data_IF_366534824863
#
_entry.id   IF_366534824863
#
_cell.length_a   1.000
_cell.length_b   1.000
_cell.length_c   1.000
_cell.angle_alpha   90.00
_cell.angle_beta   90.00
_cell.angle_gamma   90.00
#
_symmetry.space_group_name_H-M   'P 1'
#
loop_
_entity.id
_entity.type
_entity.pdbx_description
1 polymer ?
#
# COMPACT_ATOMS: atom_id res chain seq x y z
N UNK A 1 33.47 -55.38 46.56
CA UNK A 1 33.73 -55.98 45.48
C UNK A 1 32.22 -55.19 44.15
N UNK A 2 32.79 -55.59 42.85
CA UNK A 2 32.41 -55.40 41.81
C UNK A 2 30.87 -55.34 41.71
N UNK A 3 29.63 -55.19 41.13
CA UNK A 3 29.21 -54.50 39.91
C UNK A 3 28.10 -54.16 39.72
N UNK A 4 27.05 -53.26 39.17
CA UNK A 4 27.18 -52.70 37.64
C UNK A 4 26.37 -52.82 37.19
N UNK A 5 26.18 -51.31 36.69
CA UNK A 5 25.20 -51.09 35.07
C UNK A 5 23.90 -50.91 35.29
N UNK A 6 22.88 -49.96 34.81
CA UNK A 6 21.62 -50.07 33.62
C UNK A 6 20.89 -50.88 34.09
N UNK A 7 19.22 -49.72 33.56
CA UNK A 7 19.30 -48.73 33.37
C UNK A 7 17.72 -48.66 32.62
N UNK A 8 17.26 -47.30 32.57
CA UNK A 8 16.57 -46.65 31.47
C UNK A 8 14.82 -46.84 31.99
N UNK A 9 13.97 -45.51 33.03
CA UNK A 9 12.66 -45.61 32.64
C UNK A 9 12.04 -44.05 32.86
N UNK A 10 11.25 -43.58 31.30
CA UNK A 10 11.01 -42.48 31.04
C UNK A 10 9.34 -41.99 32.31
N UNK A 11 9.56 -40.59 32.53
CA UNK A 11 8.67 -40.14 33.22
C UNK A 11 8.38 -38.74 33.32
N UNK A 12 7.75 -38.38 32.33
CA UNK A 12 7.33 -36.79 32.13
C UNK A 12 7.19 -35.26 32.79
N UNK A 13 7.72 -34.64 32.16
CA UNK A 13 8.18 -33.25 32.93
C UNK A 13 6.36 -32.57 33.19
N UNK A 14 5.88 -31.82 33.81
CA UNK A 14 4.80 -31.00 34.31
C UNK A 14 4.69 -30.05 35.26
N UNK A 15 4.85 -28.85 35.69
CA UNK A 15 4.44 -28.03 34.49
C UNK A 15 4.65 -26.21 35.34
N UNK A 16 5.96 -25.89 35.44
CA UNK A 16 5.93 -24.39 36.00
C UNK A 16 6.48 -23.64 34.60
N UNK A 17 5.60 -23.23 33.74
CA UNK A 17 5.95 -22.53 31.96
C UNK A 17 5.65 -20.99 32.47
N UNK A 18 6.47 -20.08 32.37
CA UNK A 18 5.82 -18.66 32.58
C UNK A 18 5.50 -18.13 31.99
N UNK A 19 4.60 -16.71 32.87
CA UNK A 19 3.30 -15.92 31.89
C UNK A 19 4.72 -15.20 31.26
N UNK A 20 4.98 -15.88 29.99
CA UNK A 20 5.10 -14.75 29.62
C UNK A 20 5.16 -14.29 28.69
N UNK A 21 5.37 -12.92 28.28
CA UNK A 21 4.88 -11.23 28.77
C UNK A 21 4.75 -11.41 26.92
N UNK A 22 3.09 -11.05 26.72
CA UNK A 22 2.78 -10.85 25.63
C UNK A 22 3.45 -9.50 24.87
N UNK A 23 4.40 -9.09 24.62
CA UNK A 23 4.65 -7.88 24.23
C UNK A 23 4.38 -8.08 22.74
N UNK A 24 3.46 -7.19 23.03
CA UNK A 24 2.89 -7.00 21.12
C UNK A 24 3.92 -6.09 20.32
N UNK A 25 4.14 -6.79 19.49
CA UNK A 25 5.56 -6.67 18.19
C UNK A 25 5.50 -5.26 17.88
N UNK A 26 5.21 -4.07 18.42
CA UNK A 26 5.60 -2.94 17.83
C UNK A 26 5.66 -3.09 16.11
N UNK A 27 5.27 -2.89 15.15
CA UNK A 27 5.97 -2.87 14.09
C UNK A 27 5.93 -1.58 13.72
N UNK A 28 7.63 -1.30 13.47
CA UNK A 28 8.03 -0.04 13.00
C UNK A 28 7.74 0.34 11.33
N UNK A 29 6.99 1.01 10.97
CA UNK A 29 6.98 1.79 9.83
C UNK A 29 8.15 2.32 9.00
N UNK A 30 8.79 2.40 7.76
CA UNK A 30 9.90 3.80 7.85
C UNK A 30 9.26 4.20 6.57
N UNK A 31 9.76 5.34 5.96
CA UNK A 31 9.21 5.37 4.25
C UNK A 31 10.78 6.31 4.45
N UNK A 32 11.43 5.94 2.88
CA UNK A 32 12.18 6.69 2.25
C UNK A 32 11.95 7.41 1.42
N UNK A 33 12.03 8.81 1.29
CA UNK A 33 12.18 10.08 0.79
C UNK A 33 13.36 10.46 0.32
N UNK A 34 13.37 10.54 -1.07
CA UNK A 34 14.71 10.75 -1.45
C UNK A 34 14.67 11.50 -2.89
N UNK A 35 15.87 11.84 -3.33
CA UNK A 35 15.59 12.78 -5.11
C UNK A 35 16.24 11.98 -6.24
N UNK A 36 15.52 11.41 -7.17
CA UNK A 36 16.59 10.63 -8.56
C UNK A 36 17.32 11.45 -8.87
N UNK A 37 19.09 11.06 -9.11
CA UNK A 37 19.72 11.75 -9.61
C UNK A 37 20.50 12.67 -8.49
N UNK A 38 20.28 12.09 -7.47
CA UNK A 38 21.07 13.13 -5.50
C UNK A 38 21.28 11.75 -4.91
N UNK A 39 20.51 10.78 -4.75
CA UNK A 39 20.81 9.93 -3.43
C UNK A 39 19.80 8.52 -3.94
N UNK A 40 19.68 8.39 -5.20
CA UNK A 40 18.92 6.75 -5.62
C UNK A 40 20.30 5.76 -5.22
N UNK A 41 21.27 6.15 -5.05
CA UNK A 41 22.29 4.57 -4.78
C UNK A 41 21.58 4.17 -3.14
N UNK A 42 22.14 5.07 -2.57
CA UNK A 42 22.18 5.36 -0.97
C UNK A 42 20.40 4.55 -0.53
N UNK A 43 19.51 5.40 -1.36
CA UNK A 43 18.03 4.73 -1.45
C UNK A 43 17.68 3.55 -1.43
N UNK A 44 18.69 2.99 -3.04
CA UNK A 44 18.24 1.16 -2.45
C UNK A 44 19.15 0.38 -1.88
N UNK A 45 20.59 0.59 -1.43
CA UNK A 45 21.10 0.23 -0.11
C UNK A 45 20.76 0.17 1.06
N UNK A 46 19.49 1.52 1.47
CA UNK A 46 18.96 1.48 2.88
C UNK A 46 17.55 0.77 2.54
N UNK A 47 17.02 0.73 1.63
CA UNK A 47 15.87 0.05 1.93
C UNK A 47 15.89 -1.64 1.69
N UNK A 48 17.28 -1.50 0.86
CA UNK A 48 17.43 -3.42 1.63
C UNK A 48 17.79 -3.69 2.47
N UNK A 49 18.70 -3.31 3.46
CA UNK A 49 18.87 -3.58 4.66
C UNK A 49 18.14 -2.91 5.80
N UNK A 50 16.91 -1.84 5.20
CA UNK A 50 15.86 -1.62 6.31
C UNK A 50 14.80 -2.99 6.40
N UNK A 51 14.97 -3.21 4.99
CA UNK A 51 14.06 -4.50 5.26
C UNK A 51 14.11 -6.05 5.69
N UNK A 52 15.09 -5.86 6.28
CA UNK A 52 15.96 -6.80 6.66
C UNK A 52 15.54 -6.48 8.52
N UNK A 53 15.62 -5.34 8.73
CA UNK A 53 16.02 -4.97 10.02
C UNK A 53 14.64 -4.46 10.50
N UNK A 54 13.57 -4.70 9.74
CA UNK A 54 12.07 -4.48 10.22
C UNK A 54 10.87 -4.41 9.07
N UNK A 55 11.34 -5.50 8.37
CA UNK A 55 10.68 -6.40 7.51
C UNK A 55 9.85 -6.01 6.27
N UNK A 56 9.74 -6.65 4.91
CA UNK A 56 9.74 -6.09 3.71
C UNK A 56 8.34 -5.55 4.05
N UNK A 57 7.82 -5.71 4.04
CA UNK A 57 6.12 -4.68 3.90
C UNK A 57 5.90 -3.35 5.04
N UNK A 58 7.00 -3.43 5.59
CA UNK A 58 6.88 -1.71 6.50
C UNK A 58 7.86 -0.55 5.94
N UNK A 59 8.76 -0.99 4.88
CA UNK A 59 9.59 0.21 4.56
C UNK A 59 9.37 0.16 2.97
N UNK A 60 9.22 1.33 2.61
CA UNK A 60 8.50 1.66 1.53
C UNK A 60 9.27 3.06 1.37
N UNK A 61 9.75 3.29 -0.26
CA UNK A 61 10.85 4.39 -1.03
C UNK A 61 10.28 4.53 -2.19
N UNK A 62 10.43 6.33 -2.06
CA UNK A 62 10.07 7.34 -3.30
C UNK A 62 10.86 8.35 -3.79
N UNK A 63 10.96 8.27 -5.07
CA UNK A 63 11.91 9.79 -5.30
C UNK A 63 11.43 9.93 -6.93
N UNK A 64 9.84 10.06 -6.92
CA UNK A 64 9.02 10.27 -8.89
C UNK A 64 9.73 11.21 -9.68
N UNK A 65 9.88 11.17 -10.67
CA UNK A 65 9.74 11.16 -12.06
C UNK A 65 9.18 10.40 -12.72
N UNK A 66 7.86 10.56 -13.85
CA UNK A 66 7.22 9.23 -14.15
C UNK A 66 6.98 9.33 -15.33
N UNK A 67 6.62 8.62 -16.33
CA UNK A 67 6.04 8.49 -17.73
C UNK A 67 6.49 6.87 -18.26
N UNK A 68 5.66 5.90 -18.59
CA UNK A 68 4.57 5.68 -18.49
C UNK A 68 3.36 4.90 -18.34
N UNK A 69 2.10 4.95 -17.77
CA UNK A 69 1.10 4.27 -17.52
C UNK A 69 0.14 4.27 -16.04
N UNK A 70 0.75 5.57 -15.32
CA UNK A 70 0.40 5.69 -14.10
C UNK A 70 -0.98 5.55 -12.93
N UNK A 71 -0.93 5.06 -12.17
CA UNK A 71 -2.22 5.57 -10.73
C UNK A 71 -1.17 5.18 -9.60
N UNK A 72 -0.14 6.30 -9.52
CA UNK A 72 0.32 5.90 -7.51
C UNK A 72 0.81 7.18 -7.09
N UNK A 73 -0.10 8.17 -7.32
CA UNK A 73 -0.17 9.41 -6.04
C UNK A 73 -0.14 8.65 -4.60
N UNK A 74 -1.50 7.83 -4.42
CA UNK A 74 -2.08 8.18 -3.03
C UNK A 74 -1.56 7.32 -1.99
N UNK A 75 -0.52 5.99 -2.40
CA UNK A 75 -0.61 4.99 -1.79
C UNK A 75 1.33 5.55 -1.24
N UNK A 76 1.66 6.44 -1.84
CA UNK A 76 2.73 7.04 -1.78
C UNK A 76 2.44 7.75 -0.40
N UNK A 77 1.62 8.87 -0.32
CA UNK A 77 1.22 9.95 0.16
C UNK A 77 0.69 9.50 1.83
N UNK A 78 -0.19 8.32 1.47
CA UNK A 78 -0.44 7.47 2.74
C UNK A 78 0.60 6.82 3.26
N UNK A 79 1.72 6.40 2.71
CA UNK A 79 2.76 5.23 3.36
C UNK A 79 3.55 6.61 3.78
N UNK A 80 3.85 7.59 3.72
CA UNK A 80 4.31 9.20 4.11
C UNK A 80 3.89 9.24 5.61
N UNK A 81 2.04 9.48 5.24
CA UNK A 81 1.47 10.01 6.48
C UNK A 81 0.94 8.76 7.72
N UNK A 82 1.40 7.73 6.80
CA UNK A 82 1.00 6.35 8.35
C UNK A 82 2.78 6.00 8.73
N UNK A 83 3.75 6.16 8.61
CA UNK A 83 5.00 5.88 9.15
C UNK A 83 5.63 6.19 10.25
N UNK A 84 6.21 5.24 11.08
CA UNK A 84 6.54 6.34 12.59
C UNK A 84 7.60 6.68 12.08
N UNK A 85 8.59 6.74 11.35
CA UNK A 85 9.78 7.65 10.70
C UNK A 85 9.97 7.76 9.21
N UNK A 86 10.07 8.89 8.97
CA UNK A 86 10.65 9.54 7.23
C UNK A 86 11.77 9.91 7.47
N UNK A 87 12.92 8.91 6.65
CA UNK A 87 13.90 9.13 6.56
C UNK A 87 14.28 10.46 5.00
N UNK A 88 14.15 11.42 4.98
CA UNK A 88 14.84 12.61 4.05
C UNK A 88 16.05 12.42 3.58
N UNK A 89 16.44 11.80 2.58
CA UNK A 89 18.04 11.61 2.53
C UNK A 89 18.27 12.82 0.92
N UNK A 90 19.14 13.52 1.90
CA UNK A 90 19.39 14.81 1.09
C UNK A 90 21.17 14.72 0.62
N UNK A 91 21.37 14.38 -0.45
CA UNK A 91 22.88 14.63 -0.79
C UNK A 91 22.95 16.05 -1.50
N UNK A 92 24.14 16.08 -2.47
CA UNK A 92 24.37 17.21 -2.93
C UNK A 92 23.90 18.23 -3.83
N UNK A 93 22.51 17.44 -4.50
CA UNK A 93 21.94 17.85 -5.53
C UNK A 93 20.46 18.09 -5.15
N UNK A 94 20.26 17.67 -3.71
CA UNK A 94 19.00 18.43 -3.20
C UNK A 94 18.01 18.97 -3.21
N UNK A 95 18.99 20.03 -3.62
CA UNK A 95 17.90 21.44 -4.04
C UNK A 95 18.63 21.74 -5.37
N UNK A 96 18.53 20.53 -6.40
CA UNK A 96 19.05 20.85 -8.21
C UNK A 96 17.94 22.08 -8.54
N UNK A 97 17.86 22.88 -9.17
CA UNK A 97 16.66 23.46 -9.93
C UNK A 97 16.04 23.36 -10.57
N UNK A 98 14.82 23.80 -10.28
CA UNK A 98 13.64 23.60 -11.72
C UNK A 98 13.92 24.35 -13.08
N UNK A 99 12.67 24.06 -14.04
CA UNK A 99 12.58 25.05 -14.98
C UNK A 99 12.47 26.95 -14.54
N UNK A 100 12.49 26.65 -13.52
CA UNK A 100 11.83 28.52 -13.36
C UNK A 100 13.60 28.79 -12.25
N UNK A 101 14.19 28.50 -12.44
CA UNK A 101 15.85 28.51 -12.18
C UNK A 101 15.44 28.39 -10.35
N UNK A 102 14.82 28.73 -9.93
CA UNK A 102 14.66 28.13 -7.98
C UNK A 102 14.69 26.49 -7.65
N UNK A 103 15.43 26.48 -6.71
CA UNK A 103 15.71 24.66 -6.05
C UNK A 103 14.24 24.29 -6.05
N UNK A 104 14.45 23.09 -6.77
CA UNK A 104 13.08 22.30 -6.88
C UNK A 104 12.13 21.76 -5.86
N UNK A 105 12.46 22.03 -4.88
CA UNK A 105 11.88 22.11 -2.89
C UNK A 105 10.93 23.08 -2.94
N UNK A 106 11.35 24.14 -3.68
CA UNK A 106 9.96 24.98 -3.68
C UNK A 106 8.59 24.97 -4.50
N UNK A 107 8.58 24.69 -5.46
CA UNK A 107 7.95 23.58 -6.63
C UNK A 107 6.60 23.38 -5.75
N UNK A 108 5.61 23.36 -5.46
CA UNK A 108 4.32 22.67 -4.78
C UNK A 108 4.32 21.36 -5.15
N UNK A 109 4.56 21.13 -6.73
CA UNK A 109 4.24 20.05 -7.26
C UNK A 109 5.55 19.04 -7.09
N UNK A 110 6.55 19.63 -6.52
CA UNK A 110 7.61 18.74 -6.51
C UNK A 110 7.11 17.16 -5.02
N UNK A 111 7.48 16.07 -5.48
CA UNK A 111 6.91 15.13 -4.66
C UNK A 111 7.85 14.96 -3.50
N UNK A 112 9.09 15.36 -3.66
CA UNK A 112 10.58 15.33 -2.38
C UNK A 112 9.79 16.27 -1.18
N UNK A 113 9.40 17.38 -1.48
CA UNK A 113 8.82 18.30 -0.84
C UNK A 113 7.23 17.95 0.01
N UNK A 114 6.53 17.35 -0.85
CA UNK A 114 5.16 17.00 -0.48
C UNK A 114 5.18 15.40 0.54
N UNK A 115 5.44 14.69 0.24
CA UNK A 115 6.18 13.60 1.16
C UNK A 115 6.21 13.90 2.42
N UNK A 116 7.58 14.77 2.65
CA UNK A 116 7.93 15.47 3.85
C UNK A 116 6.74 16.40 4.65
N UNK A 117 6.39 17.29 4.09
CA UNK A 117 5.31 18.01 4.40
C UNK A 117 4.09 17.42 4.78
N UNK A 118 3.54 16.00 4.57
CA UNK A 118 2.82 15.15 4.63
C UNK A 118 3.14 14.25 6.02
N UNK A 119 4.34 14.08 6.00
CA UNK A 119 4.65 12.98 7.20
C UNK A 119 4.88 14.30 8.24
N UNK A 120 5.38 15.69 8.32
CA UNK A 120 5.02 16.41 9.58
C UNK A 120 3.75 16.90 9.81
N UNK A 121 2.65 17.26 8.88
CA UNK A 121 1.32 17.15 9.26
C UNK A 121 0.37 16.74 9.57
N UNK A 122 1.20 15.07 9.76
CA UNK A 122 0.62 14.06 10.61
C UNK A 122 1.42 13.46 11.41
N UNK A 123 2.59 14.08 12.49
CA UNK A 123 3.18 14.26 13.50
C UNK A 123 4.15 13.15 13.52
N UNK A 124 4.74 12.77 12.30
CA UNK A 124 5.42 11.71 12.20
C UNK A 124 7.30 12.26 12.22
N UNK A 125 7.77 10.88 13.07
CA UNK A 125 9.55 11.49 13.17
C UNK A 125 10.08 11.54 11.57
N UNK A 126 10.17 12.64 11.20
CA UNK A 126 10.98 13.18 10.16
C UNK A 126 12.90 13.03 10.55
N UNK A 127 13.46 12.37 10.29
CA UNK A 127 15.30 12.12 10.59
C UNK A 127 15.65 12.31 9.03
N UNK A 128 16.58 13.99 8.91
CA UNK A 128 16.99 14.38 7.80
C UNK A 128 18.30 13.16 7.77
N UNK A 129 18.60 12.29 6.41
CA UNK A 129 19.74 11.55 6.18
C UNK A 129 20.67 12.11 4.89
N UNK A 130 21.85 12.72 5.91
CA UNK A 130 22.69 13.02 4.78
C UNK A 130 23.35 12.35 4.12
N UNK A 131 23.95 12.00 2.69
CA UNK A 131 24.35 11.38 1.91
C UNK A 131 25.82 11.60 1.47
N UNK A 132 26.29 11.56 2.04
CA UNK A 132 28.21 11.75 1.57
C UNK A 132 28.66 12.50 2.32
N UNK A 133 29.94 13.03 1.54
CA UNK A 133 30.15 14.28 2.52
C UNK A 133 30.06 15.53 2.32
N UNK A 134 29.73 15.89 0.71
CA UNK A 134 29.49 17.16 0.40
C UNK A 134 27.74 16.80 0.84
N UNK A 135 27.11 16.62 1.62
CA UNK A 135 25.73 16.65 2.04
C UNK A 135 25.54 18.04 2.92
N UNK A 136 24.50 18.66 2.75
CA UNK A 136 24.58 20.00 3.88
C UNK A 136 23.16 20.73 4.28
N UNK A 137 22.70 21.12 5.44
CA UNK A 137 21.47 21.50 5.47
C UNK A 137 21.48 22.65 5.76
N UNK A 138 22.73 23.45 5.29
CA UNK A 138 23.39 24.71 5.03
C UNK A 138 24.04 25.11 3.99
N UNK A 139 23.59 26.50 3.16
CA UNK A 139 24.47 26.74 2.43
C UNK A 139 25.69 27.06 2.60
N UNK A 140 26.71 27.17 1.53
CA UNK A 140 27.83 26.99 1.97
C UNK A 140 28.10 28.82 2.29
N UNK A 141 27.40 29.82 1.98
CA UNK A 141 27.74 30.86 3.09
C UNK A 141 27.19 31.25 4.62
N UNK A 142 26.91 29.36 5.01
CA UNK A 142 26.12 28.91 6.20
C UNK A 142 24.78 30.02 6.87
N UNK A 143 23.79 29.93 5.04
CA UNK A 143 22.86 30.94 5.74
C UNK A 143 21.65 29.68 5.23
N UNK A 144 20.83 29.96 5.86
CA UNK A 144 19.56 28.97 6.05
C UNK A 144 19.29 28.34 4.52
N UNK A 145 18.55 27.26 4.66
CA UNK A 145 18.38 26.50 2.95
C UNK A 145 17.31 27.72 2.21
N UNK A 146 17.33 27.56 0.88
CA UNK A 146 15.80 28.08 0.66
C UNK A 146 14.72 27.11 0.36
N UNK A 147 14.14 27.03 1.30
CA UNK A 147 13.08 26.28 2.00
C UNK A 147 11.66 26.81 1.58
N UNK A 148 10.72 26.23 1.44
CA UNK A 148 9.48 26.77 1.60
C UNK A 148 8.96 26.93 3.09
N UNK A 149 8.79 27.55 3.45
CA UNK A 149 7.54 27.63 5.09
C UNK A 149 7.34 26.64 5.84
N UNK A 150 6.77 25.55 4.95
CA UNK A 150 6.71 24.51 5.41
C UNK A 150 7.70 23.62 6.10
N UNK A 151 8.97 23.67 5.12
CA UNK A 151 10.01 23.05 5.33
C UNK A 151 11.31 23.58 6.69
N UNK A 152 10.56 24.69 7.20
CA UNK A 152 11.82 25.60 7.73
C UNK A 152 12.50 25.20 8.97
N UNK A 153 11.43 24.01 9.56
CA UNK A 153 12.10 23.13 10.33
C UNK A 153 13.10 22.23 10.36
N UNK A 154 13.05 21.91 8.96
CA UNK A 154 13.97 20.71 8.29
C UNK A 154 15.38 20.64 9.04
N UNK A 155 15.98 21.68 8.64
CA UNK A 155 17.23 21.70 8.80
C UNK A 155 17.73 22.13 10.70
N UNK A 156 16.54 22.14 11.52
CA UNK A 156 16.90 22.35 12.47
C UNK A 156 16.53 21.24 13.47
N UNK A 157 16.38 20.09 12.58
CA UNK A 157 16.25 18.88 12.79
C UNK A 157 17.36 17.93 13.55
N UNK A 158 17.63 16.83 14.24
CA UNK A 158 19.02 16.10 14.42
C UNK A 158 19.06 15.43 13.27
N UNK A 159 19.92 15.21 12.56
CA UNK A 159 20.70 14.20 11.17
C UNK A 159 21.03 13.66 11.57
N UNK A 160 21.56 12.87 10.37
CA UNK A 160 22.41 11.50 10.75
C UNK A 160 23.21 11.37 9.25
N UNK A 161 24.61 11.44 9.20
CA UNK A 161 25.00 10.72 7.93
C UNK A 161 25.42 9.84 7.71
N UNK A 162 25.21 9.20 6.12
CA UNK A 162 25.64 7.53 5.76
C UNK A 162 26.19 8.18 4.79
N UNK A 163 27.64 7.73 4.93
CA UNK A 163 28.88 7.55 4.02
C UNK A 163 29.20 6.40 3.19
N UNK A 164 29.91 6.36 2.24
CA UNK A 164 30.49 5.22 1.62
C UNK A 164 31.27 4.62 2.35
N UNK A 165 32.32 4.96 3.00
CA UNK A 165 33.13 4.35 3.61
C UNK A 165 33.26 4.12 4.87
N UNK A 166 31.85 4.18 5.61
CA UNK A 166 31.64 3.47 6.47
C UNK A 166 30.33 3.08 6.52
N UNK A 167 29.49 2.58 5.69
CA UNK A 167 28.58 2.25 5.36
C UNK A 167 27.76 1.60 6.00
N UNK A 168 28.29 0.61 6.70
CA UNK A 168 27.92 -0.45 7.64
C UNK A 168 27.73 0.42 8.98
N UNK A 169 28.69 0.61 9.44
CA UNK A 169 28.44 1.39 10.83
C UNK A 169 27.18 2.52 10.86
N UNK A 170 27.06 3.38 10.03
CA UNK A 170 26.39 4.33 9.58
C UNK A 170 24.79 3.52 9.34
N UNK A 171 24.70 2.47 9.04
CA UNK A 171 23.53 1.85 8.75
C UNK A 171 23.04 0.80 10.62
N UNK A 172 23.87 0.50 11.15
CA UNK A 172 23.95 0.37 12.59
C UNK A 172 22.93 1.30 13.61
N UNK A 173 24.07 2.44 13.46
CA UNK A 173 23.53 3.68 13.83
C UNK A 173 22.05 3.76 13.46
N UNK A 174 22.02 4.15 11.87
CA UNK A 174 20.20 4.30 11.46
C UNK A 174 19.50 3.40 12.08
N UNK A 175 19.86 1.90 11.96
CA UNK A 175 18.42 1.26 12.67
C UNK A 175 18.27 1.40 13.83
N UNK A 176 19.59 1.42 14.86
CA UNK A 176 19.37 2.13 16.19
C UNK A 176 18.41 3.67 16.46
N UNK A 177 18.81 4.43 15.76
CA UNK A 177 18.22 5.64 15.64
C UNK A 177 16.44 5.12 15.33
N UNK A 178 16.45 4.66 14.37
CA UNK A 178 14.96 4.55 13.99
C UNK A 178 13.81 3.65 15.40
N UNK A 179 14.72 2.37 15.66
CA UNK A 179 13.88 1.80 17.13
C UNK A 179 14.02 3.20 18.34
N UNK A 180 15.09 3.97 18.22
CA UNK A 180 14.53 4.81 19.57
C UNK A 180 13.69 5.61 18.84
N UNK A 181 13.64 6.12 17.56
CA UNK A 181 12.51 7.43 17.25
C UNK A 181 11.11 6.83 16.80
N UNK A 182 11.07 5.44 17.33
CA UNK A 182 9.88 4.94 16.97
C UNK A 182 9.23 3.92 18.34
N UNK A 183 9.92 4.47 19.61
CA UNK A 183 9.89 4.18 20.86
C UNK A 183 8.44 4.80 21.43
N UNK A 184 7.48 3.91 22.09
CA UNK A 184 6.25 3.88 21.88
C UNK A 184 5.23 4.77 21.00
N UNK A 185 5.42 4.62 19.81
CA UNK A 185 4.61 5.69 18.81
C UNK A 185 3.46 6.17 19.39
N UNK A 186 3.23 7.17 19.48
CA UNK A 186 2.36 7.93 19.57
C UNK A 186 0.96 7.37 18.83
N UNK A 187 -0.04 5.95 19.36
CA UNK A 187 -0.32 4.88 18.74
C UNK A 187 -1.59 5.87 17.46
N UNK A 188 -0.44 4.86 16.53
CA UNK A 188 -1.03 6.44 15.25
C UNK A 188 -2.72 6.59 15.04
N UNK A 189 -2.90 7.86 15.15
CA UNK A 189 -3.98 8.03 15.65
C UNK A 189 -5.17 7.26 15.04
N UNK A 190 -5.60 6.28 16.45
CA UNK A 190 -6.82 6.10 16.27
C UNK A 190 -7.69 6.26 15.77
N UNK A 191 -8.36 6.30 14.42
CA UNK A 191 -9.90 6.31 14.12
C UNK A 191 -10.66 5.09 14.92
N UNK A 192 -11.36 5.38 15.73
CA UNK A 192 -11.42 4.17 16.75
C UNK A 192 -12.28 3.10 16.29
N UNK A 193 -11.64 1.85 15.81
CA UNK A 193 -11.84 0.57 15.37
C UNK A 193 -13.53 0.67 15.70
N UNK A 194 -14.21 0.49 13.73
CA UNK A 194 -15.06 0.83 13.59
C UNK A 194 -16.26 0.17 14.43
N UNK A 195 -17.04 1.05 15.38
CA UNK A 195 -18.11 -0.34 15.78
C UNK A 195 -19.42 0.19 15.65
N UNK A 196 -19.71 0.04 14.30
CA UNK A 196 -21.05 -0.25 13.28
C UNK A 196 -20.02 -0.47 11.89
N UNK A 197 -21.10 -1.14 10.80
CA UNK A 197 -20.46 -1.54 9.84
C UNK A 197 -20.18 -0.26 8.51
N UNK A 198 -19.13 -0.59 8.23
CA UNK A 198 -18.72 0.63 7.16
C UNK A 198 -19.12 0.23 5.82
N UNK A 199 -19.76 1.12 4.35
CA UNK A 199 -19.64 0.26 3.28
C UNK A 199 -18.32 0.96 2.88
N UNK A 200 -18.08 -0.02 2.10
CA UNK A 200 -16.70 0.00 1.38
C UNK A 200 -16.18 1.24 0.40
N UNK A 201 -17.33 1.38 -0.06
CA UNK A 201 -17.51 2.54 -0.67
C UNK A 201 -16.83 4.15 -0.53
N UNK A 202 -17.22 4.29 0.95
CA UNK A 202 -16.79 5.35 1.17
C UNK A 202 -15.55 5.23 1.77
N UNK A 203 -14.57 4.39 2.04
CA UNK A 203 -13.05 3.98 1.72
C UNK A 203 -12.28 4.37 0.90
N UNK A 204 -11.29 4.79 1.24
CA UNK A 204 -10.37 5.06 -0.29
C UNK A 204 -9.99 4.06 -0.37
N UNK A 205 -10.03 3.74 -1.76
CA UNK A 205 -9.23 2.44 -2.61
C UNK A 205 -7.31 2.73 -2.77
N UNK A 206 -6.64 1.91 -2.42
CA UNK A 206 -5.23 1.68 -2.36
C UNK A 206 -4.79 1.61 -3.87
N UNK A 207 -5.74 1.02 -4.88
CA UNK A 207 -5.75 0.93 -5.96
C UNK A 207 -6.98 0.72 -7.06
N UNK A 208 -7.15 0.92 -7.80
CA UNK A 208 -8.20 0.89 -9.36
C UNK A 208 -8.18 0.83 -10.32
N UNK A 209 -8.90 -0.61 -11.17
CA UNK A 209 -8.34 -0.34 -13.11
C UNK A 209 -9.26 0.82 -13.14
N UNK A 210 -8.84 1.10 -14.50
CA UNK A 210 -9.81 2.80 -15.16
C UNK A 210 -11.32 2.79 -15.38
N UNK A 211 -11.38 1.08 -15.63
CA UNK A 211 -12.94 0.44 -16.17
C UNK A 211 -13.61 0.57 -14.83
N UNK A 212 -13.39 0.83 -13.58
CA UNK A 212 -13.93 0.67 -12.21
C UNK A 212 -14.00 1.66 -11.84
N UNK A 213 -15.63 2.14 -11.31
CA UNK A 213 -15.91 3.13 -10.50
C UNK A 213 -17.25 2.91 -9.43
N UNK A 214 -17.50 4.06 -8.58
CA UNK A 214 -17.94 4.16 -7.64
C UNK A 214 -19.75 4.68 -7.94
N UNK A 215 -20.60 4.01 -7.87
CA UNK A 215 -22.17 4.69 -8.17
C UNK A 215 -22.89 3.54 -8.18
N UNK A 216 -24.22 3.79 -8.25
CA UNK A 216 -25.21 2.68 -8.58
C UNK A 216 -25.43 1.44 -9.44
N UNK A 217 -25.63 -0.01 -8.78
CA UNK A 217 -25.90 -0.53 -9.81
C UNK A 217 -27.51 -1.17 -9.80
N UNK A 218 -27.73 -2.00 -10.80
CA UNK A 218 -28.97 -2.76 -10.68
C UNK A 218 -28.71 -4.33 -11.18
N UNK A 219 -29.08 -5.20 -10.31
CA UNK A 219 -28.16 -6.74 -10.31
C UNK A 219 -29.46 -7.66 -10.21
N UNK A 220 -29.75 -8.55 -10.73
CA UNK A 220 -31.36 -9.32 -10.73
C UNK A 220 -32.44 -8.39 -10.76
N UNK A 221 -32.62 -7.31 -10.53
CA UNK A 221 -33.35 -6.60 -10.47
C UNK A 221 -33.69 -5.95 -9.12
N UNK A 222 -32.95 -5.78 -8.64
CA UNK A 222 -32.60 -5.01 -7.44
C UNK A 222 -31.39 -3.69 -7.38
N UNK A 223 -31.94 -2.95 -6.40
CA UNK A 223 -31.34 -1.81 -6.98
C UNK A 223 -30.49 -1.57 -5.91
N UNK A 224 -28.80 -1.45 -5.93
CA UNK A 224 -27.90 -0.91 -5.22
C UNK A 224 -27.27 0.18 -4.96
N UNK A 225 -27.18 0.97 -4.17
CA UNK A 225 -26.91 2.43 -4.18
C UNK A 225 -25.71 2.80 -4.25
N UNK A 226 -24.83 1.82 -3.24
CA UNK A 226 -22.89 2.16 -3.01
C UNK A 226 -22.50 1.07 -3.28
N UNK A 227 -22.27 1.03 -4.93
CA UNK A 227 -21.72 -0.43 -5.37
C UNK A 227 -20.61 0.39 -6.43
N UNK A 228 -19.64 -0.73 -6.41
CA UNK A 228 -18.57 -0.44 -7.44
C UNK A 228 -18.92 -1.51 -8.99
N UNK A 229 -19.01 -0.59 -9.72
CA UNK A 229 -19.07 -1.35 -11.08
C UNK A 229 -18.20 -0.90 -11.83
N UNK A 230 -18.16 -2.15 -13.01
CA UNK A 230 -16.94 -1.98 -13.71
C UNK A 230 -17.55 -2.58 -15.11
N UNK A 231 -17.26 -1.62 -15.66
CA UNK A 231 -17.79 -0.75 -17.72
C UNK A 231 -16.14 -1.06 -18.61
N UNK A 232 -16.20 -1.46 -19.22
CA UNK A 232 -14.73 -1.47 -20.24
C UNK A 232 -14.85 -0.39 -21.12
N UNK A 233 -13.71 0.53 -21.50
CA UNK A 233 -13.65 1.37 -22.05
C UNK A 233 -13.22 1.08 -23.18
N UNK A 234 -13.59 1.27 -24.75
CA UNK A 234 -13.01 1.29 -25.52
C UNK A 234 -11.41 2.19 -25.84
N UNK A 235 -10.93 2.46 -26.60
CA UNK A 235 -10.40 0.90 -26.54
C UNK A 235 -9.96 -0.05 -26.19
N UNK A 236 -9.76 -0.41 -24.62
CA UNK A 236 -8.97 -1.17 -23.70
C UNK A 236 -9.29 -2.26 -23.40
N UNK A 237 -8.72 -3.58 -23.76
CA UNK A 237 -9.01 -4.99 -23.72
C UNK A 237 -9.04 -5.52 -22.83
N UNK A 238 -8.71 -4.94 -21.34
CA UNK A 238 -8.73 -5.34 -19.72
C UNK A 238 -10.01 -6.25 -19.56
N UNK A 239 -9.39 -7.20 -19.92
CA UNK A 239 -10.72 -8.52 -19.53
C UNK A 239 -10.67 -8.79 -17.95
N UNK A 240 -10.05 -7.47 -16.99
CA UNK A 240 -10.61 -7.83 -15.87
C UNK A 240 -10.20 -6.22 -14.66
N UNK A 241 -11.26 -6.05 -13.85
CA UNK A 241 -10.97 -4.85 -13.15
C UNK A 241 -10.61 -5.58 -11.40
N UNK A 242 -9.95 -5.05 -11.21
CA UNK A 242 -9.56 -4.57 -9.87
C UNK A 242 -9.07 -3.34 -8.74
N UNK A 243 -10.35 -3.65 -7.69
CA UNK A 243 -9.91 -2.34 -7.11
C UNK A 243 -9.38 -2.99 -5.55
N UNK A 244 -8.41 -2.23 -4.60
CA UNK A 244 -8.10 -2.53 -3.36
C UNK A 244 -8.07 -1.69 -2.42
N UNK A 245 -8.93 -2.02 -1.11
CA UNK A 245 -8.81 -1.23 0.13
C UNK A 245 -7.48 -1.66 0.78
N UNK A 246 -7.18 -1.14 1.87
CA UNK A 246 -6.25 -1.62 3.42
C UNK A 246 -7.25 -1.20 4.10
N UNK A 247 -7.56 -2.29 5.06
CA UNK A 247 -8.69 -2.67 6.26
C UNK A 247 -8.05 -2.40 7.67
N UNK A 248 -6.54 -2.14 6.94
CA UNK A 248 -5.61 -1.81 8.61
C UNK A 248 -6.38 -2.82 9.94
N UNK A 249 -7.07 -3.84 9.95
CA UNK A 249 -7.16 -5.03 10.94
C UNK A 249 -8.09 -3.99 11.60
N UNK A 250 -9.08 -3.16 11.39
CA UNK A 250 -10.11 -2.43 11.47
C UNK A 250 -11.61 -3.56 11.85
N UNK A 251 -11.46 -4.10 10.55
CA UNK A 251 -12.83 -5.75 10.25
C UNK A 251 -12.34 -6.69 10.13
N UNK A 252 -13.82 -7.61 10.30
CA UNK A 252 -13.53 -8.83 10.39
C UNK A 252 -14.26 -9.85 9.63
N UNK A 253 -15.45 -9.03 8.94
CA UNK A 253 -16.24 -9.57 7.76
C UNK A 253 -16.62 -8.41 6.70
N UNK A 254 -16.30 -8.99 5.41
CA UNK A 254 -16.39 -8.43 4.50
C UNK A 254 -18.04 -8.91 3.62
N UNK A 255 -19.07 -7.95 3.83
CA UNK A 255 -20.79 -9.09 3.12
C UNK A 255 -20.90 -8.07 1.81
N UNK A 256 -20.86 -9.12 1.09
CA UNK A 256 -21.52 -8.12 -0.99
C UNK A 256 -21.95 -8.92 -1.64
N UNK A 257 -22.52 -8.11 -2.42
CA UNK A 257 -23.52 -8.75 -3.80
C UNK A 257 -22.51 -8.78 -4.87
N UNK A 258 -22.34 -9.79 -5.26
CA UNK A 258 -21.56 -9.82 -7.16
C UNK A 258 -22.80 -10.29 -8.01
N UNK A 259 -22.95 -9.81 -8.67
CA UNK A 259 -23.24 -9.44 -10.20
C UNK A 259 -23.35 -8.84 -11.48
N UNK A 260 -23.74 -9.09 -12.85
CA UNK A 260 -23.93 -8.72 -13.73
C UNK A 260 -25.20 -7.66 -13.57
N UNK A 261 -24.90 -6.88 -14.40
CA UNK A 261 -25.63 -5.33 -14.23
C UNK A 261 -27.16 -5.92 -15.40
N UNK A 262 -27.83 -5.12 -14.77
CA UNK A 262 -29.11 -5.92 -15.59
C UNK A 262 -29.46 -4.66 -16.91
N UNK A 263 -28.64 -3.78 -17.53
CA UNK A 263 -28.33 -2.60 -18.41
C UNK A 263 -26.92 -3.30 -19.21
N UNK A 264 -26.69 -4.77 -19.00
CA UNK A 264 -25.47 -4.98 -19.89
C UNK A 264 -26.14 -5.71 -20.93
N UNK A 265 -25.36 -4.77 -21.97
CA UNK A 265 -25.99 -4.88 -23.75
C UNK A 265 -25.87 -6.37 -24.10
N UNK A 266 -25.33 -7.45 -23.79
CA UNK A 266 -25.61 -8.66 -24.19
C UNK A 266 -26.18 -9.84 -23.19
N UNK A 267 -27.44 -10.71 -23.70
CA UNK A 267 -28.40 -11.18 -22.70
C UNK A 267 -27.35 -12.56 -22.79
N UNK A 268 -27.73 -12.80 -21.22
CA UNK A 268 -26.91 -14.47 -20.81
C UNK A 268 -25.53 -14.58 -21.06
N UNK A 269 -25.07 -13.45 -20.32
CA UNK A 269 -23.12 -13.43 -19.99
C UNK A 269 -22.80 -14.02 -18.38
N UNK A 270 -21.83 -14.52 -18.36
CA UNK A 270 -21.06 -15.10 -16.89
C UNK A 270 -19.89 -13.78 -16.66
N UNK A 271 -20.16 -13.20 -15.40
CA UNK A 271 -18.72 -12.78 -14.55
C UNK A 271 -18.65 -13.91 -13.44
N UNK A 272 -17.18 -13.48 -13.51
CA UNK A 272 -15.96 -13.92 -12.43
C UNK A 272 -16.09 -13.28 -10.90
N UNK A 273 -15.86 -13.43 -9.93
CA UNK A 273 -15.96 -12.53 -8.96
C UNK A 273 -15.26 -12.84 -7.76
N UNK A 274 -14.19 -12.41 -7.49
CA UNK A 274 -12.98 -12.86 -6.72
C UNK A 274 -12.51 -12.09 -5.91
N UNK A 275 -12.51 -12.60 -4.44
CA UNK A 275 -12.17 -11.74 -2.88
C UNK A 275 -10.67 -12.04 -2.65
N UNK A 276 -9.70 -10.95 -2.52
CA UNK A 276 -8.44 -11.59 -2.10
C UNK A 276 -8.21 -10.85 -0.91
N UNK A 277 -8.13 -11.76 0.08
CA UNK A 277 -7.69 -10.86 1.11
C UNK A 277 -6.12 -10.92 1.81
N UNK A 278 -4.81 -10.04 1.67
CA UNK A 278 -3.87 -10.15 1.53
C UNK A 278 -3.26 -11.05 0.63
N UNK A 279 -3.13 -10.98 -0.36
CA UNK A 279 -2.57 -11.71 -1.78
C UNK A 279 -3.47 -13.12 -1.75
N UNK A 280 -4.03 -13.41 -0.59
CA UNK A 280 -4.47 -14.75 -0.90
C UNK A 280 -6.57 -14.83 -1.22
N UNK A 281 -6.48 -15.79 -2.35
CA UNK A 281 -7.71 -15.69 -2.57
C UNK A 281 -8.52 -16.99 -1.29
N UNK A 282 -9.82 -15.51 -1.12
CA UNK A 282 -10.62 -16.37 -0.03
C UNK A 282 -12.23 -16.73 -0.96
N UNK A 283 -12.65 -16.15 -1.54
CA UNK A 283 -13.82 -16.45 -2.62
C UNK A 283 -13.79 -16.33 -4.12
N UNK A 284 -14.19 -16.88 -4.93
CA UNK A 284 -14.17 -17.04 -6.08
C UNK A 284 -15.40 -17.36 -6.63
N UNK A 285 -16.52 -16.41 -7.56
CA UNK A 285 -17.68 -17.27 -8.17
C UNK A 285 -18.09 -16.78 -9.48
N UNK A 286 -18.63 -17.69 -10.40
CA UNK A 286 -19.34 -16.82 -11.46
C UNK A 286 -21.01 -16.59 -10.83
N UNK A 287 -21.33 -15.65 -11.26
CA UNK A 287 -22.47 -15.20 -11.57
C UNK A 287 -23.54 -15.21 -13.21
N UNK A 288 -24.41 -15.24 -13.28
CA UNK A 288 -24.91 -14.82 -14.33
C UNK A 288 -26.00 -13.44 -14.78
N UNK A 289 -26.22 -13.38 -15.69
CA UNK A 289 -26.97 -12.01 -15.90
C UNK A 289 -28.13 -12.37 -15.00
N UNK A 290 -29.19 -11.99 -14.63
CA UNK A 290 -30.48 -11.65 -13.58
C UNK A 290 -30.09 -13.02 -12.50
N UNK A 291 -29.04 -13.17 -12.07
CA UNK A 291 -28.24 -13.66 -10.67
C UNK A 291 -28.02 -12.50 -10.03
N UNK A 292 -28.22 -12.69 -8.99
CA UNK A 292 -27.11 -11.78 -8.08
C UNK A 292 -26.67 -12.26 -6.97
N UNK A 293 -25.80 -12.71 -6.52
CA UNK A 293 -25.19 -13.57 -4.98
C UNK A 293 -24.19 -13.15 -4.06
N UNK A 294 -24.64 -13.42 -2.71
CA UNK A 294 -24.27 -12.21 -1.84
C UNK A 294 -23.18 -13.08 -1.27
N UNK A 295 -21.70 -12.84 -0.92
CA UNK A 295 -20.53 -13.26 -0.56
C UNK A 295 -20.13 -12.49 0.62
N UNK A 296 -19.80 -13.35 1.72
CA UNK A 296 -19.61 -13.34 3.47
C UNK A 296 -17.96 -13.83 2.75
N UNK A 297 -17.05 -13.24 3.50
CA UNK A 297 -15.82 -13.02 3.70
C UNK A 297 -15.24 -12.78 5.11
N UNK A 298 -14.24 -13.77 5.21
CA UNK A 298 -13.18 -13.05 6.32
C UNK A 298 -12.22 -12.54 6.25
N UNK A 299 -12.36 -11.39 6.69
CA UNK A 299 -10.92 -9.88 7.06
C UNK A 299 -10.41 -9.79 8.03
N UNK A 300 -10.71 -10.69 8.91
CA UNK A 300 -10.22 -10.98 10.34
C UNK A 300 -8.33 -10.18 10.33
N UNK A 301 -7.80 -9.28 10.69
CA UNK A 301 -6.90 -9.12 10.84
C UNK A 301 -5.92 -9.10 9.52
N UNK A 302 -6.72 -8.55 8.55
CA UNK A 302 -6.55 -8.38 7.16
C UNK A 302 -5.82 -6.52 7.10
N UNK A 303 -4.74 -6.62 6.42
CA UNK A 303 -4.04 -5.50 6.19
C UNK A 303 -4.77 -4.93 4.89
N UNK A 304 -4.80 -5.74 3.52
CA UNK A 304 -5.43 -5.77 2.65
C UNK A 304 -6.70 -6.20 1.79
N UNK A 305 -7.29 -5.84 1.18
CA UNK A 305 -9.11 -6.61 0.37
C UNK A 305 -8.65 -6.15 -1.26
N UNK A 306 -8.84 -6.67 -1.40
CA UNK A 306 -8.64 -6.80 -3.39
C UNK A 306 -10.08 -7.57 -3.84
N UNK A 307 -10.83 -6.92 -4.71
CA UNK A 307 -11.96 -6.89 -5.42
C UNK A 307 -11.98 -7.16 -6.86
N UNK A 308 -11.58 -8.07 -7.33
CA UNK A 308 -11.54 -8.80 -9.12
C UNK A 308 -12.67 -8.80 -9.35
N UNK A 309 -13.32 -8.40 -10.24
CA UNK A 309 -14.39 -8.77 -11.74
C UNK A 309 -13.87 -9.21 -13.13
N UNK A 310 -13.75 -9.97 -13.66
CA UNK A 310 -13.51 -10.89 -14.96
C UNK A 310 -14.31 -11.52 -15.73
N UNK A 311 -13.83 -12.02 -16.88
CA UNK A 311 -14.46 -13.29 -17.95
C UNK A 311 -13.19 -14.32 -18.01
N UNK A 312 -13.77 -15.81 -18.19
CA UNK A 312 -12.79 -16.60 -18.71
C UNK A 312 -12.85 -17.01 -19.96
N UNK A 313 -13.69 -15.80 -20.95
CA UNK A 313 -13.49 -15.91 -22.62
C UNK A 313 -12.35 -15.35 -22.89
N UNK A 314 -11.03 -15.42 -22.30
CA UNK A 314 -9.85 -14.59 -22.16
C UNK A 314 -9.16 -15.36 -22.49
N UNK A 315 -9.51 -16.58 -22.54
CA UNK A 315 -8.24 -17.96 -23.31
C UNK A 315 -8.38 -18.47 -24.72
N UNK A 316 -9.28 -17.00 -25.62
CA UNK A 316 -9.30 -16.50 -26.58
C UNK A 316 -8.27 -15.80 -27.67
N UNK A 317 -7.16 -17.15 -28.64
CA UNK A 317 -6.28 -15.87 -29.70
C UNK A 317 -6.63 -15.10 -29.48
N UNK A 318 -5.39 -13.85 -30.00
CA UNK A 318 -6.36 -12.80 -30.70
C UNK A 318 -7.28 -13.13 -32.26
N UNK A 319 -6.22 -14.27 -32.79
CA UNK A 319 -7.23 -14.91 -34.22
C UNK A 319 -8.18 -15.31 -33.79
N UNK A 320 -8.93 -15.46 -33.00
CA UNK A 320 -10.18 -16.61 -32.48
C UNK A 320 -11.08 -15.14 -32.16
N UNK A 321 -10.64 -14.05 -31.45
CA UNK A 321 -11.04 -12.66 -30.88
C UNK A 321 -11.89 -12.02 -32.81
N UNK A 322 -11.02 -11.91 -33.52
CA UNK A 322 -10.83 -11.36 -34.51
C UNK A 322 -12.44 -11.98 -35.64
N UNK A 323 -12.10 -13.56 -35.42
CA UNK A 323 -13.27 -14.35 -35.94
C UNK A 323 -14.73 -14.02 -35.54
N UNK A 324 -14.66 -14.13 -34.30
CA UNK A 324 -15.83 -13.34 -33.20
C UNK A 324 -16.65 -12.20 -33.86
N UNK A 325 -15.49 -11.54 -33.77
CA UNK A 325 -16.17 -10.00 -34.07
C UNK A 325 -16.47 -10.09 -35.61
N UNK A 326 -16.35 -10.67 -36.81
CA UNK A 326 -16.69 -11.18 -37.72
C UNK A 326 -18.01 -11.80 -37.68
N UNK A 327 -18.37 -12.74 -36.38
CA UNK A 327 -19.48 -13.43 -36.91
C UNK A 327 -20.72 -12.76 -36.07
N UNK A 328 -20.46 -11.06 -35.16
CA UNK A 328 -21.08 -10.33 -34.88
C UNK A 328 -21.60 -10.93 -33.63
N UNK A 329 -20.30 -11.20 -32.55
CA UNK A 329 -20.45 -11.59 -31.37
C UNK A 329 -19.18 -10.28 -30.83
N UNK A 330 -20.16 -9.88 -29.74
CA UNK A 330 -19.29 -8.62 -29.29
C UNK A 330 -18.77 -8.88 -28.73
N UNK A 331 -17.09 -7.79 -28.60
CA UNK A 331 -15.97 -8.24 -27.48
C UNK A 331 -16.24 -6.99 -26.72
N UNK A 332 -17.02 -6.71 -26.13
CA UNK A 332 -17.51 -6.09 -25.23
C UNK A 332 -17.71 -6.89 -23.36
N UNK A 333 -17.09 -6.22 -22.43
CA UNK A 333 -16.89 -7.19 -21.12
C UNK A 333 -18.54 -6.87 -20.32
N UNK A 334 -19.19 -7.71 -20.47
CA UNK A 334 -20.40 -7.42 -19.19
C UNK A 334 -20.11 -6.06 -18.32
N UNK A 335 -21.16 -4.95 -18.28
CA UNK A 335 -20.90 -4.40 -16.94
C UNK A 335 -21.27 -5.26 -15.75
N UNK A 336 -20.37 -5.39 -14.89
CA UNK A 336 -20.14 -6.22 -14.08
C UNK A 336 -20.50 -5.54 -12.80
N UNK A 337 -20.82 -5.72 -11.42
CA UNK A 337 -20.57 -4.96 -10.08
C UNK A 337 -20.83 -5.93 -9.17
N UNK A 338 -20.28 -4.73 -7.91
CA UNK A 338 -20.55 -5.50 -6.46
C UNK A 338 -20.85 -4.33 -5.95
N UNK A 339 -22.46 -4.67 -5.82
CA UNK A 339 -23.65 -4.10 -4.81
C UNK A 339 -23.49 -3.98 -3.05
N UNK A 340 -23.40 -2.80 -3.14
CA UNK A 340 -23.48 -2.64 -1.44
C UNK A 340 -22.49 -3.23 -0.57
N UNK A 341 -21.13 -3.64 -1.00
CA UNK A 341 -20.01 -3.91 -0.34
C UNK A 341 -20.36 -3.09 0.83
N UNK A 342 -20.04 -3.93 2.41
CA UNK A 342 -20.02 -3.49 3.73
C UNK A 342 -19.23 -4.36 4.32
N UNK A 343 -17.80 -3.42 5.18
CA UNK A 343 -17.14 -4.43 5.98
C UNK A 343 -18.01 -3.88 7.56
N UNK A 344 -18.34 -5.19 8.12
CA UNK A 344 -18.54 -5.27 9.79
C UNK A 344 -17.12 -5.26 10.89
N UNK A 345 -17.14 -5.13 11.77
CA UNK A 345 -15.77 -4.64 12.67
C UNK A 345 -15.75 -6.33 13.47
#
# INVERSE_FOLDING_TARGET
MQIGHSGVGFGVRGGQGLIEQNRSRIITRVFINFRNGDTEQAAVALDGKLKIAFGSDNVFRSSRSMVAGDAFPEALRRAASECDVLLALIGPHWLVEGEDGKPRIQAPDDWVRAEIEEAMANGRRVIPVLVGDKATLKTETGKPLPLPLSLSALPQLHYLRFQHRSAEEDMWRLVAEIRRAAGPSAPPRVSPAPTAPVMLTTLAPVDQSREVRFGSASIGGHHYGDSIVFRSIPPSSTERGTIGFALRRDYRELEVVAGVLDDAAEAGQTGYFRVVVDGVVRAEIPVRQQEARTLRVDVTDALRLDLVAYRTDSETSPMRQGMLAALGRSSRLPALAWGNPVLHP
#
